data_IF_597934754165
#
_entry.id   IF_597934754165
#
_cell.length_a   1.000
_cell.length_b   1.000
_cell.length_c   1.000
_cell.angle_alpha   90.00
_cell.angle_beta   90.00
_cell.angle_gamma   90.00
#
_symmetry.space_group_name_H-M   'P 1'
#
loop_
_entity.id
_entity.type
_entity.pdbx_description
1 polymer ?
#
# COMPACT_ATOMS: atom_id res chain seq x y z
N UNK A 1 -98.33 -43.74 -34.72
CA UNK A 1 -98.81 -42.74 -33.50
C UNK A 1 -98.34 -41.49 -33.79
N UNK A 2 -99.59 -40.38 -34.04
CA UNK A 2 -98.93 -39.12 -33.96
C UNK A 2 -99.03 -38.42 -32.53
N UNK A 3 -97.62 -38.00 -32.23
CA UNK A 3 -97.16 -36.98 -31.37
C UNK A 3 -97.64 -36.46 -31.36
N UNK A 4 -98.54 -35.62 -30.43
CA UNK A 4 -99.02 -34.59 -30.36
C UNK A 4 -98.46 -33.44 -29.89
N UNK A 5 -98.73 -31.77 -30.18
CA UNK A 5 -98.08 -31.00 -29.96
C UNK A 5 -97.35 -30.74 -28.63
N UNK A 6 -97.86 -31.05 -27.61
CA UNK A 6 -97.57 -31.05 -26.44
C UNK A 6 -95.89 -31.95 -26.26
N UNK A 7 -96.31 -33.28 -26.78
CA UNK A 7 -94.86 -34.02 -26.68
C UNK A 7 -93.42 -33.22 -27.51
N UNK A 8 -94.05 -32.93 -28.36
CA UNK A 8 -92.61 -31.75 -29.47
C UNK A 8 -92.44 -30.69 -28.57
N UNK A 9 -93.31 -30.11 -27.76
CA UNK A 9 -93.09 -28.99 -26.77
C UNK A 9 -92.11 -29.27 -25.80
N UNK A 10 -92.85 -30.90 -24.96
CA UNK A 10 -91.80 -31.12 -23.73
C UNK A 10 -90.15 -31.43 -24.46
N UNK A 11 -90.10 -32.36 -25.49
CA UNK A 11 -88.80 -32.60 -26.07
C UNK A 11 -88.03 -31.34 -26.63
N UNK A 12 -88.88 -30.16 -27.03
CA UNK A 12 -87.73 -29.06 -27.64
C UNK A 12 -87.21 -28.37 -25.95
N UNK A 13 -88.14 -28.44 -24.74
CA UNK A 13 -87.66 -27.86 -23.70
C UNK A 13 -86.94 -28.70 -22.89
N UNK A 14 -86.92 -30.14 -23.04
CA UNK A 14 -85.93 -30.88 -22.69
C UNK A 14 -84.64 -30.60 -23.13
N UNK A 15 -84.37 -30.51 -24.66
CA UNK A 15 -83.43 -30.48 -25.16
C UNK A 15 -82.36 -29.13 -25.22
N UNK A 16 -84.05 -27.94 -24.91
CA UNK A 16 -83.62 -26.83 -24.61
C UNK A 16 -82.05 -26.40 -23.04
N UNK A 17 -83.00 -27.19 -22.08
CA UNK A 17 -82.40 -27.52 -20.91
C UNK A 17 -81.00 -28.24 -20.75
N UNK A 18 -81.32 -29.14 -21.21
CA UNK A 18 -79.60 -29.84 -21.37
C UNK A 18 -78.63 -28.92 -22.38
N UNK A 19 -79.32 -28.28 -23.43
CA UNK A 19 -77.89 -26.96 -24.25
C UNK A 19 -77.31 -26.33 -22.85
N UNK A 20 -78.87 -25.35 -22.50
CA UNK A 20 -78.32 -24.66 -21.84
C UNK A 20 -77.71 -25.14 -20.43
N UNK A 21 -77.68 -26.07 -19.76
CA UNK A 21 -77.16 -26.74 -18.80
C UNK A 21 -75.65 -26.73 -19.31
N UNK A 22 -75.11 -27.22 -20.61
CA UNK A 22 -73.91 -27.86 -20.91
C UNK A 22 -72.77 -26.39 -21.13
N UNK A 23 -73.86 -25.74 -21.87
CA UNK A 23 -73.10 -23.64 -22.03
C UNK A 23 -73.10 -23.44 -20.93
N UNK A 24 -73.94 -23.69 -19.71
CA UNK A 24 -73.05 -23.12 -18.26
C UNK A 24 -72.01 -23.71 -17.48
N UNK A 25 -71.82 -25.04 -17.41
CA UNK A 25 -71.01 -26.05 -17.34
C UNK A 25 -69.41 -25.41 -18.28
N UNK A 26 -69.55 -25.87 -19.62
CA UNK A 26 -68.44 -25.06 -20.49
C UNK A 26 -68.02 -23.46 -19.62
N UNK A 27 -68.63 -22.76 -19.60
CA UNK A 27 -68.51 -21.30 -19.41
C UNK A 27 -67.89 -21.42 -17.86
N UNK A 28 -68.65 -22.07 -17.01
CA UNK A 28 -67.94 -22.49 -15.36
C UNK A 28 -66.63 -22.92 -15.47
N UNK A 29 -66.69 -24.60 -16.31
CA UNK A 29 -65.26 -24.85 -16.53
C UNK A 29 -63.86 -23.83 -16.90
N UNK A 30 -64.47 -23.01 -17.75
CA UNK A 30 -63.60 -21.77 -18.48
C UNK A 30 -63.17 -20.74 -17.70
N UNK A 31 -63.96 -19.81 -16.74
CA UNK A 31 -63.59 -19.31 -15.72
C UNK A 31 -63.24 -20.20 -14.68
N UNK A 32 -63.18 -21.14 -14.36
CA UNK A 32 -62.16 -21.84 -13.42
C UNK A 32 -60.87 -22.08 -14.08
N UNK A 33 -60.76 -23.04 -14.47
CA UNK A 33 -59.89 -22.58 -15.68
C UNK A 33 -58.79 -22.15 -15.83
N UNK A 34 -59.34 -20.75 -16.18
CA UNK A 34 -58.49 -19.62 -16.31
C UNK A 34 -57.92 -18.58 -14.56
N UNK A 35 -59.04 -19.00 -13.40
CA UNK A 35 -58.30 -18.86 -12.43
C UNK A 35 -57.00 -19.56 -11.91
N UNK A 36 -56.83 -20.83 -11.95
CA UNK A 36 -56.26 -22.02 -11.82
C UNK A 36 -54.66 -21.45 -12.59
N UNK A 37 -55.27 -21.28 -13.70
CA UNK A 37 -53.77 -20.79 -15.09
C UNK A 37 -53.21 -19.41 -14.10
N UNK A 38 -54.28 -18.34 -13.64
CA UNK A 38 -53.81 -16.95 -13.39
C UNK A 38 -53.31 -17.61 -12.13
N UNK A 39 -53.10 -18.29 -10.97
CA UNK A 39 -53.10 -18.56 -9.65
C UNK A 39 -51.99 -19.25 -9.90
N UNK A 40 -51.51 -19.79 -10.64
CA UNK A 40 -50.15 -20.27 -10.96
C UNK A 40 -49.15 -19.67 -11.10
N UNK A 41 -49.59 -18.68 -12.13
CA UNK A 41 -48.86 -17.54 -13.26
C UNK A 41 -48.40 -16.95 -11.92
N UNK A 42 -49.27 -16.41 -11.34
CA UNK A 42 -48.70 -15.32 -10.30
C UNK A 42 -47.76 -16.06 -9.08
N UNK A 43 -48.02 -16.97 -8.34
CA UNK A 43 -47.37 -17.99 -7.50
C UNK A 43 -46.07 -18.33 -8.05
N UNK A 44 -45.77 -18.65 -9.49
CA UNK A 44 -44.32 -18.85 -9.71
C UNK A 44 -43.67 -17.40 -10.21
N UNK A 45 -44.54 -16.81 -10.61
CA UNK A 45 -43.97 -15.20 -10.56
C UNK A 45 -43.09 -14.85 -8.88
N UNK A 46 -43.99 -14.77 -8.31
CA UNK A 46 -43.80 -14.42 -6.68
C UNK A 46 -42.83 -15.30 -6.36
N UNK A 47 -42.54 -16.50 -6.75
CA UNK A 47 -41.26 -17.34 -6.21
C UNK A 47 -40.18 -17.10 -7.02
N UNK A 48 -40.46 -16.64 -8.62
CA UNK A 48 -39.29 -15.90 -8.87
C UNK A 48 -38.24 -14.53 -8.87
N UNK A 49 -39.43 -13.45 -8.12
CA UNK A 49 -38.95 -12.20 -7.99
C UNK A 49 -38.63 -12.84 -6.44
N UNK A 50 -39.25 -13.54 -5.31
CA UNK A 50 -38.20 -13.79 -4.57
C UNK A 50 -36.92 -14.52 -4.25
N UNK A 51 -36.76 -15.50 -4.92
CA UNK A 51 -35.61 -15.78 -5.47
C UNK A 51 -34.31 -15.13 -5.75
N UNK A 52 -34.80 -14.26 -6.62
CA UNK A 52 -33.97 -12.97 -7.11
C UNK A 52 -33.87 -12.18 -6.32
N UNK A 53 -34.53 -11.70 -5.13
CA UNK A 53 -34.24 -10.75 -4.53
C UNK A 53 -33.30 -11.39 -3.46
N UNK A 54 -33.35 -12.70 -2.67
CA UNK A 54 -32.86 -13.65 -1.66
C UNK A 54 -30.91 -13.34 -2.18
N UNK A 55 -31.18 -13.68 -3.96
CA UNK A 55 -30.03 -14.14 -4.73
C UNK A 55 -28.75 -12.46 -4.38
N UNK A 56 -29.66 -11.02 -4.98
CA UNK A 56 -29.45 -10.17 -4.56
C UNK A 56 -28.51 -9.71 -3.46
N UNK A 57 -29.84 -9.72 -2.63
CA UNK A 57 -29.51 -9.66 -1.07
C UNK A 57 -28.10 -10.38 -0.63
N UNK A 58 -27.90 -11.58 -0.77
CA UNK A 58 -26.60 -12.10 -0.16
C UNK A 58 -25.51 -11.92 -1.58
N UNK A 59 -25.15 -11.88 -2.65
CA UNK A 59 -24.33 -10.68 -3.59
C UNK A 59 -23.94 -9.85 -2.90
N UNK A 60 -24.97 -8.58 -2.48
CA UNK A 60 -24.57 -7.58 -1.57
C UNK A 60 -23.92 -8.00 -0.35
N UNK A 61 -24.59 -8.68 0.31
CA UNK A 61 -23.80 -8.97 1.71
C UNK A 61 -22.33 -9.60 1.24
N UNK A 62 -22.06 -10.31 0.35
CA UNK A 62 -20.31 -10.75 0.14
C UNK A 62 -19.99 -9.57 -0.44
N UNK A 63 -20.69 -8.48 -1.05
CA UNK A 63 -19.28 -7.44 -1.62
C UNK A 63 -19.00 -6.30 -0.73
N UNK A 64 -20.29 -6.69 0.50
CA UNK A 64 -20.10 -5.66 1.81
C UNK A 64 -18.87 -6.27 2.27
N UNK A 65 -19.00 -7.78 2.52
CA UNK A 65 -18.21 -8.27 3.25
C UNK A 65 -16.53 -8.08 2.98
N UNK A 66 -16.14 -8.63 2.14
CA UNK A 66 -15.28 -8.41 0.74
C UNK A 66 -14.51 -6.83 1.51
N UNK A 67 -15.55 -5.72 1.31
CA UNK A 67 -15.07 -4.51 1.74
C UNK A 67 -14.59 -4.06 3.07
N UNK A 68 -15.27 -4.96 3.82
CA UNK A 68 -15.01 -4.91 5.15
C UNK A 68 -13.40 -5.31 5.33
N UNK A 69 -13.80 -6.99 4.84
CA UNK A 69 -12.08 -7.30 5.30
C UNK A 69 -10.65 -6.17 4.56
N UNK A 70 -11.29 -6.17 2.66
CA UNK A 70 -10.02 -5.22 2.41
C UNK A 70 -9.44 -4.15 3.27
N UNK A 71 -10.83 -3.36 3.56
CA UNK A 71 -10.77 -1.98 5.04
C UNK A 71 -9.78 -2.30 5.69
N UNK A 72 -9.82 -2.95 6.72
CA UNK A 72 -9.14 -3.98 7.84
C UNK A 72 -8.11 -4.00 7.57
N UNK A 73 -7.62 -4.98 6.42
CA UNK A 73 -6.60 -5.33 5.70
C UNK A 73 -5.28 -4.44 5.28
N UNK A 74 -5.87 -3.38 4.83
CA UNK A 74 -5.27 -1.85 4.27
C UNK A 74 -5.17 -0.75 5.73
N UNK A 75 -5.80 -0.83 6.28
CA UNK A 75 -5.82 -0.28 8.00
C UNK A 75 -4.61 -0.88 8.68
N UNK A 76 -4.87 -2.24 8.77
CA UNK A 76 -3.78 -2.85 9.38
C UNK A 76 -2.26 -2.70 8.37
N UNK A 77 -2.04 -2.64 7.30
CA UNK A 77 -0.88 -2.38 6.74
C UNK A 77 -0.45 -0.97 7.03
N UNK A 78 -1.16 -0.03 7.14
CA UNK A 78 -1.12 1.16 7.25
C UNK A 78 -0.25 1.03 8.56
N UNK A 79 -1.10 0.94 9.77
CA UNK A 79 -1.07 0.99 10.76
C UNK A 79 0.78 0.57 11.07
N UNK A 80 1.06 -1.05 10.67
CA UNK A 80 2.28 -0.66 10.49
C UNK A 80 3.57 -0.15 10.19
N UNK A 81 3.15 -0.08 8.88
CA UNK A 81 4.22 1.32 8.13
C UNK A 81 4.36 2.31 8.69
N UNK A 82 3.43 2.81 9.66
CA UNK A 82 3.10 3.96 10.26
C UNK A 82 4.29 3.51 11.36
N UNK A 83 3.80 2.72 12.21
CA UNK A 83 5.01 2.27 13.16
C UNK A 83 6.20 1.90 12.93
N UNK A 84 6.68 1.17 11.97
CA UNK A 84 8.19 1.23 11.17
C UNK A 84 8.89 2.67 10.91
N UNK A 85 8.35 3.42 10.32
CA UNK A 85 8.38 4.79 9.92
C UNK A 85 9.14 5.19 11.43
N UNK A 86 8.09 5.77 12.64
CA UNK A 86 8.15 5.87 13.92
C UNK A 86 10.06 5.83 14.23
N UNK A 87 9.68 4.07 14.61
CA UNK A 87 10.32 3.33 15.11
C UNK A 87 11.92 3.68 13.95
N UNK A 88 11.74 4.16 12.89
CA UNK A 88 12.99 4.52 12.13
C UNK A 88 13.49 5.84 12.33
N UNK A 89 12.63 6.84 12.54
CA UNK A 89 12.56 8.04 12.63
C UNK A 89 13.43 8.06 14.27
N UNK A 90 13.27 7.47 15.75
CA UNK A 90 13.48 7.54 16.59
C UNK A 90 15.37 6.70 16.92
N UNK A 91 15.20 5.92 15.80
CA UNK A 91 16.56 5.44 15.83
C UNK A 91 17.50 5.88 14.94
N UNK A 92 16.96 6.93 13.92
CA UNK A 92 17.72 8.07 13.19
C UNK A 92 18.37 9.23 14.40
N UNK A 93 17.56 9.22 14.80
CA UNK A 93 17.36 10.43 16.21
C UNK A 93 18.58 9.93 17.59
N UNK A 94 18.70 8.99 17.57
CA UNK A 94 19.42 8.32 18.74
C UNK A 94 20.93 8.38 17.66
N UNK A 95 20.95 7.96 16.72
CA UNK A 95 21.91 7.99 15.78
C UNK A 95 22.37 9.69 15.40
N UNK A 96 21.77 10.50 15.45
CA UNK A 96 22.67 11.87 15.41
C UNK A 96 22.89 12.25 16.50
N UNK A 97 22.28 11.95 17.26
CA UNK A 97 22.77 12.58 18.85
C UNK A 97 24.01 12.04 18.94
N UNK A 98 24.51 10.44 18.95
CA UNK A 98 26.07 10.15 19.13
C UNK A 98 26.78 10.34 18.08
N UNK A 99 26.33 10.79 17.11
CA UNK A 99 27.35 11.47 15.79
C UNK A 99 27.57 12.74 16.47
N UNK A 100 27.16 13.53 16.85
CA UNK A 100 26.81 14.68 17.50
C UNK A 100 27.87 14.95 18.93
N UNK A 101 27.70 13.74 19.41
CA UNK A 101 28.61 13.57 21.08
C UNK A 101 29.94 13.08 20.78
N UNK A 102 29.99 12.15 19.61
CA UNK A 102 31.30 11.12 19.08
C UNK A 102 32.25 12.62 18.77
N UNK A 103 31.44 13.69 18.02
CA UNK A 103 32.53 15.22 17.12
C UNK A 103 33.14 15.85 18.32
N UNK A 104 33.00 15.49 19.88
CA UNK A 104 33.31 16.81 20.67
C UNK A 104 34.19 15.53 21.68
N UNK A 105 34.18 14.15 21.10
CA UNK A 105 35.00 13.48 21.96
C UNK A 105 36.69 13.82 21.21
N UNK A 106 37.76 13.40 22.55
CA UNK A 106 39.30 13.42 21.67
C UNK A 106 39.08 12.45 20.58
N UNK A 107 38.88 11.17 20.46
CA UNK A 107 39.17 10.28 19.43
C UNK A 107 38.57 10.85 18.54
N UNK A 108 37.49 12.15 18.11
CA UNK A 108 37.81 12.22 16.58
C UNK A 108 38.69 12.92 15.80
N UNK A 109 40.17 13.24 16.16
CA UNK A 109 41.23 13.53 15.79
C UNK A 109 41.43 12.69 15.04
N UNK A 110 41.74 11.50 16.09
CA UNK A 110 41.90 9.77 15.25
C UNK A 110 41.45 9.65 14.10
N UNK A 111 39.63 9.81 14.08
CA UNK A 111 38.65 9.79 12.65
C UNK A 111 39.51 10.19 12.07
N UNK A 112 39.70 11.63 12.09
CA UNK A 112 40.02 12.60 10.97
C UNK A 112 40.94 11.87 10.13
N UNK A 113 42.21 11.32 10.90
CA UNK A 113 43.66 10.63 10.50
C UNK A 113 43.18 9.48 9.33
N UNK A 114 42.20 8.97 10.04
CA UNK A 114 41.99 7.70 9.43
C UNK A 114 41.00 7.85 8.39
N UNK A 115 40.40 8.52 8.12
CA UNK A 115 39.36 9.48 7.28
C UNK A 115 41.09 9.65 5.90
N UNK A 116 41.57 10.83 6.08
CA UNK A 116 42.67 11.19 5.00
C UNK A 116 43.82 10.20 4.30
N UNK A 117 43.54 8.96 5.46
CA UNK A 117 44.74 7.63 5.03
C UNK A 117 43.29 6.54 4.22
N UNK A 118 41.87 6.89 4.27
CA UNK A 118 41.20 5.97 3.46
C UNK A 118 41.19 7.03 2.39
N UNK A 119 41.18 8.36 2.23
CA UNK A 119 40.62 8.62 1.04
C UNK A 119 42.14 8.79 0.10
N UNK A 120 43.15 8.84 0.63
CA UNK A 120 44.50 8.67 -0.02
C UNK A 120 44.23 7.53 -0.52
N UNK A 121 44.30 6.88 -0.06
CA UNK A 121 44.18 5.26 -0.83
C UNK A 121 43.59 4.88 -1.86
N UNK A 122 42.66 6.23 -2.02
CA UNK A 122 41.17 5.95 -3.20
C UNK A 122 41.63 6.81 -4.34
N UNK A 123 42.77 7.66 -4.59
CA UNK A 123 43.69 8.54 -4.86
C UNK A 123 44.94 7.72 -6.12
N UNK A 124 45.13 8.05 -7.18
CA UNK A 124 46.12 7.79 -7.99
C UNK A 124 47.58 8.07 -7.36
N UNK A 125 48.51 7.29 -7.00
CA UNK A 125 49.99 7.96 -6.06
C UNK A 125 50.45 8.77 -6.31
N UNK A 126 50.43 9.76 -7.04
CA UNK A 126 50.89 10.83 -7.88
C UNK A 126 50.10 11.86 -8.21
N UNK A 127 48.60 12.20 -7.48
CA UNK A 127 48.07 13.35 -7.31
C UNK A 127 48.29 13.81 -5.84
N UNK A 128 48.26 15.29 -6.36
CA UNK A 128 48.01 16.30 -5.08
C UNK A 128 46.63 16.42 -4.68
N UNK A 129 46.57 16.00 -3.60
CA UNK A 129 45.19 15.80 -2.86
C UNK A 129 44.88 17.37 -2.48
N UNK A 130 43.66 17.63 -2.50
CA UNK A 130 43.49 18.96 -1.56
C UNK A 130 42.06 18.29 -0.82
N UNK A 131 42.20 18.74 0.98
CA UNK A 131 41.64 18.21 1.71
C UNK A 131 40.76 19.07 2.32
N UNK A 132 39.85 19.76 2.52
CA UNK A 132 38.89 20.31 2.61
C UNK A 132 38.05 19.84 4.27
N UNK A 133 37.97 20.47 5.06
CA UNK A 133 37.51 20.47 6.64
C UNK A 133 37.11 21.41 6.80
N UNK A 134 35.81 21.16 7.86
CA UNK A 134 35.14 22.37 8.32
C UNK A 134 35.81 23.32 8.87
N UNK A 135 35.12 24.19 9.32
CA UNK A 135 36.08 25.69 9.76
C UNK A 135 36.64 25.30 11.32
N UNK A 136 35.57 24.39 12.06
CA UNK A 136 36.00 24.01 13.44
C UNK A 136 36.78 23.65 13.33
N UNK A 137 37.10 22.51 12.18
CA UNK A 137 37.96 21.45 12.73
C UNK A 137 39.35 21.88 11.76
N UNK A 138 39.50 22.64 10.69
CA UNK A 138 40.48 23.88 9.95
C UNK A 138 41.25 24.07 11.19
N UNK A 139 40.44 24.78 12.29
CA UNK A 139 41.04 25.63 13.58
C UNK A 139 41.72 24.68 14.65
N UNK A 140 40.84 23.65 15.04
CA UNK A 140 40.92 23.03 16.15
C UNK A 140 42.57 21.86 15.91
N UNK A 141 42.05 21.31 14.35
CA UNK A 141 43.41 20.32 14.14
C UNK A 141 43.83 20.48 13.18
N UNK A 142 44.14 20.98 12.57
CA UNK A 142 45.18 21.67 11.33
C UNK A 142 46.37 21.62 11.66
N UNK A 143 46.93 22.09 12.53
CA UNK A 143 48.31 21.57 13.31
C UNK A 143 48.28 20.03 13.21
N UNK A 144 47.97 19.42 13.84
CA UNK A 144 48.06 18.04 15.04
C UNK A 144 47.98 17.32 13.12
N UNK A 145 47.65 17.85 12.28
CA UNK A 145 47.45 17.15 10.79
C UNK A 145 48.28 16.99 10.05
N UNK A 146 48.86 18.13 9.97
CA UNK A 146 49.99 18.57 9.50
C UNK A 146 51.31 18.04 9.93
N UNK A 147 51.25 17.62 11.40
CA UNK A 147 52.30 17.01 11.69
C UNK A 147 52.43 14.81 11.35
N UNK A 148 51.17 14.74 11.31
CA UNK A 148 50.96 13.31 10.21
C UNK A 148 50.82 13.24 8.84
N UNK A 149 51.45 14.00 8.17
CA UNK A 149 50.45 13.97 6.78
C UNK A 149 52.02 14.61 5.83
N UNK A 150 52.52 14.19 4.65
CA UNK A 150 53.28 14.42 3.64
C UNK A 150 52.84 15.65 2.96
N UNK A 151 54.06 16.38 2.18
CA UNK A 151 54.02 17.89 1.16
C UNK A 151 52.79 17.57 -0.09
N UNK A 152 52.55 16.08 -0.16
CA UNK A 152 51.47 16.20 -1.49
C UNK A 152 49.93 16.26 -0.85
N UNK A 153 50.02 16.60 0.31
CA UNK A 153 48.40 16.75 0.99
C UNK A 153 48.32 18.46 1.42
N UNK A 154 47.31 19.37 0.56
CA UNK A 154 46.90 20.12 0.69
C UNK A 154 45.58 20.74 1.50
N UNK A 155 45.94 21.51 2.94
CA UNK A 155 44.67 21.38 3.96
C UNK A 155 43.96 22.54 3.15
N UNK A 156 42.75 22.66 3.01
CA UNK A 156 42.04 24.00 2.69
C UNK A 156 40.72 24.06 3.71
N UNK A 157 40.44 24.96 4.08
CA UNK A 157 38.94 25.32 4.69
C UNK A 157 37.83 25.12 3.97
N UNK A 158 37.14 24.54 3.99
CA UNK A 158 35.69 24.07 3.07
C UNK A 158 34.73 25.18 2.73
N UNK A 159 34.37 25.52 2.02
CA UNK A 159 33.53 27.02 2.13
C UNK A 159 31.68 26.94 2.35
N UNK A 160 31.48 26.71 3.45
CA UNK A 160 30.47 26.19 4.13
C UNK A 160 29.51 24.86 4.04
N UNK A 161 29.29 24.65 4.98
CA UNK A 161 28.32 23.59 5.28
C UNK A 161 28.62 22.06 6.10
N UNK A 162 30.04 21.84 6.17
CA UNK A 162 30.88 20.84 6.24
C UNK A 162 30.53 20.81 7.66
N UNK A 163 29.40 20.13 8.50
CA UNK A 163 29.42 19.76 9.91
C UNK A 163 30.49 18.88 10.51
N UNK A 164 31.23 18.48 9.87
CA UNK A 164 32.57 17.19 9.99
C UNK A 164 32.89 16.65 9.11
N UNK A 165 34.25 15.73 9.01
CA UNK A 165 34.56 15.39 8.71
C UNK A 165 35.32 15.56 7.35
N UNK A 166 35.66 14.91 6.68
CA UNK A 166 36.89 15.78 5.17
C UNK A 166 36.22 15.45 3.79
N UNK A 167 36.30 16.30 3.11
CA UNK A 167 35.86 16.12 1.73
C UNK A 167 37.66 15.97 0.82
N UNK A 168 37.94 15.22 0.16
CA UNK A 168 39.27 15.10 -0.94
C UNK A 168 39.00 15.83 -2.17
N UNK A 169 39.56 16.66 -2.62
CA UNK A 169 39.33 16.50 -4.56
C UNK A 169 40.85 16.58 -4.91
N UNK A 170 40.85 15.84 -6.30
CA UNK A 170 41.84 16.05 -6.76
C UNK A 170 42.95 17.70 -7.34
N UNK A 171 44.11 17.19 -7.49
CA UNK A 171 44.22 19.29 -7.98
C UNK A 171 43.94 19.66 -9.49
N UNK A 172 43.64 18.35 -10.21
CA UNK A 172 43.21 18.26 -11.46
C UNK A 172 41.30 18.64 -11.50
N UNK A 173 40.52 18.82 -10.22
CA UNK A 173 39.28 18.27 -10.13
C UNK A 173 38.89 17.28 -10.77
N UNK A 174 39.25 16.36 -11.27
CA UNK A 174 38.65 15.05 -11.87
C UNK A 174 38.37 14.01 -11.04
N UNK A 175 38.45 13.83 -9.62
CA UNK A 175 38.42 12.90 -8.84
C UNK A 175 37.83 14.00 -7.61
N UNK A 176 36.66 13.48 -6.31
CA UNK A 176 36.28 14.24 -5.47
C UNK A 176 35.08 13.47 -4.86
N UNK A 177 36.06 13.12 -3.52
CA UNK A 177 35.34 11.96 -2.66
C UNK A 177 34.83 12.63 -1.38
N UNK A 178 33.84 12.51 -0.86
CA UNK A 178 33.08 12.99 0.25
C UNK A 178 32.78 12.23 1.09
N UNK A 179 33.74 12.62 1.98
CA UNK A 179 33.97 11.57 3.58
C UNK A 179 33.45 12.37 4.48
N UNK A 180 32.81 13.01 4.60
CA UNK A 180 31.70 14.41 5.27
C UNK A 180 31.31 13.88 6.22
N UNK A 181 31.18 13.36 7.25
CA UNK A 181 30.05 12.91 8.20
C UNK A 181 28.53 13.30 8.36
N UNK A 182 28.35 14.34 7.45
CA UNK A 182 27.14 14.58 6.70
C UNK A 182 26.58 13.41 5.66
N UNK A 183 27.60 12.81 4.81
CA UNK A 183 27.57 11.87 3.66
C UNK A 183 27.61 11.05 4.34
N UNK A 184 28.44 10.35 5.21
CA UNK A 184 28.46 8.89 6.10
C UNK A 184 27.15 8.73 6.69
N UNK A 185 26.34 9.91 7.63
CA UNK A 185 25.27 9.43 8.32
C UNK A 185 24.41 9.20 7.09
N UNK A 186 23.92 9.73 6.43
CA UNK A 186 23.11 9.83 5.20
C UNK A 186 23.32 8.09 4.53
N UNK A 187 24.01 7.86 4.08
CA UNK A 187 24.66 5.87 4.15
C UNK A 187 24.18 5.42 5.39
N UNK A 188 24.44 5.69 6.52
CA UNK A 188 24.28 5.06 7.75
C UNK A 188 22.82 4.50 7.74
N UNK A 189 21.60 6.16 7.37
CA UNK A 189 20.60 5.91 7.52
C UNK A 189 20.31 5.09 6.95
N UNK A 190 20.72 5.32 5.35
CA UNK A 190 19.94 4.45 4.22
C UNK A 190 20.05 2.58 4.61
N UNK A 191 21.37 2.38 5.21
CA UNK A 191 21.84 1.03 5.63
C UNK A 191 20.86 0.84 6.98
N UNK A 192 20.53 1.64 7.57
CA UNK A 192 19.93 1.39 8.86
C UNK A 192 18.51 1.03 8.77
N UNK A 193 17.59 1.35 7.36
CA UNK A 193 16.65 1.70 6.71
C UNK A 193 16.45 0.30 6.46
N UNK A 194 17.24 -0.36 5.70
CA UNK A 194 17.08 -1.19 5.11
C UNK A 194 17.23 -2.69 5.88
N UNK A 195 18.38 -2.54 7.00
CA UNK A 195 18.55 -3.69 7.84
C UNK A 195 17.05 -3.48 9.10
N UNK A 196 16.27 -2.35 8.93
CA UNK A 196 15.04 -2.45 9.59
C UNK A 196 14.30 -3.14 8.97
N UNK A 197 13.92 -2.67 7.64
CA UNK A 197 12.72 -3.50 7.05
C UNK A 197 12.72 -5.10 6.49
N UNK A 198 14.31 -5.00 6.42
CA UNK A 198 14.72 -6.49 6.44
C UNK A 198 14.32 -7.83 7.68
N UNK A 199 14.79 -7.07 8.65
CA UNK A 199 14.65 -7.78 10.11
C UNK A 199 12.86 -8.03 10.28
N UNK A 200 12.39 -6.85 10.01
CA UNK A 200 10.96 -6.22 10.32
C UNK A 200 10.08 -6.68 9.40
N UNK A 201 10.69 -7.69 8.32
CA UNK A 201 10.29 -7.69 6.92
C UNK A 201 10.34 -9.48 6.75
N UNK A 202 11.09 -9.63 7.52
CA UNK A 202 11.28 -11.62 7.74
C UNK A 202 9.74 -12.35 8.70
N UNK A 203 9.11 -11.55 9.38
CA UNK A 203 7.34 -12.05 10.34
C UNK A 203 6.51 -11.54 9.20
N UNK A 204 5.92 -12.11 8.17
CA UNK A 204 4.86 -12.24 7.54
C UNK A 204 4.80 -13.43 6.82
#
# INVERSE_FOLDING_TARGET
MSTTIEDKISLFAKVLFERIEEEYENEKNKIIGYYEAEIKRVKEEYERKKSDRIREALKEAEIKKQRIISKALTDKKQDILKKKKELLEKLIEDMLQKVEDFLKQEGYAEFLVNSIIEVKNKFPEKDKIIVYLSKNDFEKYMDYLKSKFDENLEFMMGTEEVKGGIIAESADGRVRIDFSVGSLLEEGKSLLAQLLFSKLGEEV
#
